data_IF_956376792072
#
_entry.id   IF_956376792072
#
_cell.length_a   1.000
_cell.length_b   1.000
_cell.length_c   1.000
_cell.angle_alpha   90.00
_cell.angle_beta   90.00
_cell.angle_gamma   90.00
#
_symmetry.space_group_name_H-M   'P 1'
#
loop_
_entity.id
_entity.type
_entity.pdbx_description
1 polymer ?
#
# COMPACT_ATOMS: atom_id res chain seq x y z
N UNK A 1 -2.07 -4.74 12.86
CA UNK A 1 -2.63 -4.71 12.42
C UNK A 1 -4.04 -3.51 11.95
N UNK A 2 -4.58 -3.03 11.37
CA UNK A 2 -4.82 -2.05 10.86
C UNK A 2 -6.02 -2.56 9.39
N UNK A 3 -7.01 -0.81 9.10
CA UNK A 3 -8.14 -0.73 8.17
C UNK A 3 -7.54 0.02 7.53
N UNK A 4 -8.12 0.10 5.60
CA UNK A 4 -7.89 0.55 4.89
C UNK A 4 -8.77 2.05 4.91
N UNK A 5 -8.21 2.52 6.02
CA UNK A 5 -8.71 4.04 6.13
C UNK A 5 -9.42 3.86 7.11
N UNK A 6 -9.96 4.77 8.22
CA UNK A 6 -10.54 4.80 9.60
C UNK A 6 -12.32 5.03 9.32
N UNK A 7 -12.66 5.75 8.73
CA UNK A 7 -13.72 6.61 8.03
C UNK A 7 -15.14 5.20 7.84
N UNK A 8 -15.73 4.75 9.07
CA UNK A 8 -16.26 3.61 8.71
C UNK A 8 -17.58 3.65 9.97
N UNK A 9 -18.77 3.38 9.59
CA UNK A 9 -20.32 3.07 10.63
C UNK A 9 -19.70 2.72 12.02
N UNK A 10 -18.51 2.24 12.54
CA UNK A 10 -17.88 1.60 13.97
C UNK A 10 -17.19 2.60 14.39
N UNK A 11 -16.93 3.33 13.74
CA UNK A 11 -16.15 4.54 14.27
C UNK A 11 -16.08 5.86 14.66
N UNK A 12 -17.12 6.56 15.29
CA UNK A 12 -17.78 7.41 15.64
C UNK A 12 -16.70 9.03 15.60
N UNK A 13 -15.74 8.72 15.69
CA UNK A 13 -15.32 10.16 16.05
C UNK A 13 -13.77 10.42 15.08
N UNK A 14 -13.65 9.27 13.54
CA UNK A 14 -13.02 9.63 12.93
C UNK A 14 -11.12 9.08 13.66
N UNK A 15 -10.70 9.84 12.93
CA UNK A 15 -8.72 9.17 14.06
C UNK A 15 -8.23 9.40 15.26
N UNK A 16 -8.80 10.24 15.80
CA UNK A 16 -8.71 10.37 17.59
C UNK A 16 -9.40 9.20 18.10
N UNK A 17 -10.78 8.58 17.61
CA UNK A 17 -11.36 7.34 18.33
C UNK A 17 -10.44 6.13 18.12
N UNK A 18 -10.52 6.32 16.78
CA UNK A 18 -9.54 4.65 15.90
C UNK A 18 -8.05 4.85 16.65
N UNK A 19 -7.46 5.79 16.76
CA UNK A 19 -6.02 5.64 17.68
C UNK A 19 -6.55 5.40 19.11
N UNK A 20 -7.04 6.16 19.74
CA UNK A 20 -8.06 5.75 21.15
C UNK A 20 -8.62 4.88 21.38
N UNK A 21 -9.36 4.40 20.96
CA UNK A 21 -10.61 3.18 21.22
C UNK A 21 -10.24 1.71 20.46
N UNK A 22 -9.98 1.47 19.03
CA UNK A 22 -10.21 0.37 18.18
C UNK A 22 -8.94 -1.01 18.66
N UNK A 23 -8.59 -0.49 19.16
CA UNK A 23 -6.96 -1.28 19.94
C UNK A 23 -6.27 -1.53 18.51
N UNK A 24 -6.70 -0.56 17.10
CA UNK A 24 -5.24 -1.16 15.87
C UNK A 24 -4.50 0.00 16.30
N UNK A 25 -3.46 -0.55 15.58
CA UNK A 25 -1.99 0.19 15.55
C UNK A 25 -1.15 0.47 14.27
N UNK A 26 -1.88 -0.01 13.06
CA UNK A 26 -1.87 0.57 12.03
C UNK A 26 -2.76 1.01 11.07
N UNK A 27 -2.59 1.83 10.37
CA UNK A 27 -3.51 2.46 9.25
C UNK A 27 -3.34 2.58 7.79
N UNK A 28 -3.80 2.16 6.79
CA UNK A 28 -3.67 2.26 5.22
C UNK A 28 -4.88 4.19 4.82
N UNK A 29 -3.53 5.07 4.36
CA UNK A 29 -4.19 6.23 4.23
C UNK A 29 -4.31 5.87 2.43
N UNK A 30 -5.94 5.98 2.14
CA UNK A 30 -6.43 5.54 0.85
C UNK A 30 -6.71 6.75 0.47
N UNK A 31 -7.08 8.41 0.61
CA UNK A 31 -7.62 9.30 0.20
C UNK A 31 -6.52 9.95 -0.98
N UNK A 32 -5.27 9.50 -0.23
CA UNK A 32 -4.09 9.86 -1.22
C UNK A 32 -3.78 9.17 -2.49
N UNK A 33 -4.75 8.13 -2.62
CA UNK A 33 -4.44 7.82 -3.91
C UNK A 33 -5.30 8.39 -5.36
N UNK A 34 -6.00 9.55 -4.59
CA UNK A 34 -7.17 10.25 -5.64
C UNK A 34 -7.03 11.71 -5.31
N UNK A 35 -6.04 12.12 -4.21
CA UNK A 35 -5.84 13.08 -4.11
C UNK A 35 -4.53 13.47 -3.59
N UNK A 36 -3.71 14.68 -3.63
CA UNK A 36 -2.59 14.70 -2.98
C UNK A 36 -3.48 15.05 -1.47
N UNK A 37 -2.68 15.16 -0.28
CA UNK A 37 -3.23 15.46 1.22
C UNK A 37 -2.81 17.43 1.11
N UNK A 38 -3.43 17.95 1.76
CA UNK A 38 -3.08 19.54 2.40
C UNK A 38 -1.73 18.85 3.42
N UNK A 39 -1.12 19.99 3.41
CA UNK A 39 -0.02 20.39 5.02
C UNK A 39 -0.60 20.37 6.08
N UNK A 40 -1.89 20.92 6.22
CA UNK A 40 -2.49 20.89 7.28
C UNK A 40 -2.93 19.53 7.58
N UNK A 41 -3.35 18.54 7.00
CA UNK A 41 -4.51 16.85 7.22
C UNK A 41 -3.04 16.34 7.53
N UNK A 42 -1.43 16.65 6.44
CA UNK A 42 -0.81 15.81 7.34
C UNK A 42 0.01 16.19 8.74
N UNK A 43 -0.10 17.02 9.06
CA UNK A 43 0.29 17.48 10.35
C UNK A 43 -0.33 16.96 11.41
N UNK A 44 -2.03 17.47 10.97
CA UNK A 44 -3.47 16.42 12.00
C UNK A 44 -3.16 15.31 11.64
N UNK A 45 -2.74 14.50 11.11
CA UNK A 45 -2.12 12.87 10.86
C UNK A 45 -1.08 12.59 11.99
N UNK A 46 0.29 13.17 11.73
CA UNK A 46 1.05 13.22 12.46
C UNK A 46 0.72 13.59 14.17
N UNK A 47 0.26 14.66 14.06
CA UNK A 47 -0.21 14.57 16.37
C UNK A 47 -1.20 13.46 16.46
N UNK A 48 -1.97 12.90 15.75
CA UNK A 48 -3.23 12.07 16.09
C UNK A 48 -3.16 11.03 16.37
N UNK A 49 -2.45 10.52 14.88
CA UNK A 49 -1.88 9.13 14.47
C UNK A 49 -0.28 8.99 14.92
N UNK A 50 0.13 9.55 15.66
CA UNK A 50 1.46 9.84 16.21
C UNK A 50 1.83 7.94 16.77
N UNK A 51 0.93 7.01 17.47
CA UNK A 51 1.31 5.57 17.60
C UNK A 51 0.77 4.69 16.61
N UNK A 52 0.56 5.11 14.99
CA UNK A 52 0.28 4.45 14.11
C UNK A 52 1.37 4.09 13.65
N UNK A 53 1.34 2.66 13.13
CA UNK A 53 2.38 2.19 11.88
C UNK A 53 1.04 3.04 10.50
N UNK A 54 1.66 3.61 9.61
CA UNK A 54 1.21 4.45 8.48
C UNK A 54 1.68 3.64 7.25
N UNK A 55 0.76 3.18 6.23
CA UNK A 55 0.91 2.76 4.99
C UNK A 55 0.17 3.34 4.06
N UNK A 56 1.18 4.67 3.40
CA UNK A 56 0.02 5.27 2.49
C UNK A 56 0.32 4.69 1.26
N UNK A 57 -1.20 4.80 0.49
CA UNK A 57 -1.25 4.13 -0.97
C UNK A 57 -0.90 5.33 -1.89
N UNK A 58 0.00 4.86 -2.44
CA UNK A 58 0.68 5.98 -3.77
C UNK A 58 -0.85 6.68 -4.74
N UNK A 59 -0.21 7.54 -4.76
CA UNK A 59 -1.23 8.63 -5.89
C UNK A 59 -1.67 7.85 -6.99
N UNK A 60 -2.70 7.65 -7.54
CA UNK A 60 -3.51 6.74 -9.20
C UNK A 60 -2.86 6.89 -9.85
N UNK A 61 -2.07 8.72 -10.63
CA UNK A 61 -1.14 8.81 -11.73
C UNK A 61 -0.03 7.83 -11.87
N UNK A 62 0.66 7.78 -10.90
CA UNK A 62 1.94 6.81 -10.79
C UNK A 62 1.60 5.45 -10.87
N UNK A 63 0.55 4.61 -9.87
CA UNK A 63 0.87 3.46 -10.28
C UNK A 63 -0.32 2.91 -11.51
N UNK A 64 -1.97 3.61 -11.88
CA UNK A 64 -2.71 3.58 -12.69
C UNK A 64 -2.49 3.95 -14.18
N UNK A 65 -2.10 5.36 -14.22
CA UNK A 65 -2.25 6.19 -15.54
C UNK A 65 -0.87 6.33 -16.21
N UNK A 66 0.49 6.31 -14.98
CA UNK A 66 1.85 6.42 -15.51
C UNK A 66 1.91 4.95 -15.75
N UNK A 67 2.04 4.33 -14.42
CA UNK A 67 2.65 2.82 -14.39
C UNK A 67 4.12 3.19 -14.57
N UNK A 68 4.56 3.85 -13.29
CA UNK A 68 6.02 4.03 -13.07
C UNK A 68 6.77 4.08 -14.53
N UNK A 69 5.92 4.89 -15.30
CA UNK A 69 6.83 5.72 -16.66
C UNK A 69 7.61 6.82 -16.40
N UNK A 70 8.19 8.02 -16.29
CA UNK A 70 9.42 9.02 -16.47
C UNK A 70 8.50 9.72 -16.12
N UNK A 71 7.31 9.89 -16.58
CA UNK A 71 6.55 10.83 -15.98
C UNK A 71 5.84 10.81 -14.56
N UNK A 72 6.16 9.42 -13.94
CA UNK A 72 5.88 9.22 -12.79
C UNK A 72 6.98 10.08 -11.64
N UNK A 73 8.37 9.89 -12.07
CA UNK A 73 9.39 10.86 -10.54
C UNK A 73 9.10 11.99 -10.41
N UNK A 74 8.71 12.98 -11.31
CA UNK A 74 8.70 14.28 -10.66
C UNK A 74 7.22 13.97 -10.14
N UNK A 75 6.55 13.48 -10.38
CA UNK A 75 5.20 13.48 -9.43
C UNK A 75 4.95 12.66 -7.93
N UNK A 76 6.29 11.40 -8.27
CA UNK A 76 6.53 10.93 -6.98
C UNK A 76 7.06 11.88 -6.05
N UNK A 77 8.14 12.39 -6.88
CA UNK A 77 9.08 13.63 -5.71
C UNK A 77 7.58 14.57 -4.76
N UNK A 78 6.73 15.06 -5.80
CA UNK A 78 5.76 16.22 -5.27
C UNK A 78 5.11 15.46 -4.17
N UNK A 79 5.12 13.71 -4.32
CA UNK A 79 3.99 13.59 -3.59
C UNK A 79 4.65 12.92 -2.44
N UNK A 80 5.70 12.70 -2.41
CA UNK A 80 6.86 11.97 -1.25
C UNK A 80 6.78 12.85 -0.35
N UNK A 81 7.24 14.05 -1.32
CA UNK A 81 8.01 15.84 -0.22
C UNK A 81 6.45 16.33 0.47
N UNK A 82 5.60 15.51 0.17
CA UNK A 82 4.30 16.15 0.86
C UNK A 82 4.31 15.63 2.44
N UNK A 83 4.21 14.47 2.61
CA UNK A 83 4.72 13.47 3.64
C UNK A 83 5.79 14.08 4.57
N UNK A 84 7.26 14.63 3.79
CA UNK A 84 8.14 14.94 4.57
C UNK A 84 7.78 14.94 6.39
N UNK A 85 6.74 15.47 6.60
CA UNK A 85 6.84 16.28 8.46
C UNK A 85 6.34 14.68 8.97
N UNK A 86 5.92 13.78 8.04
CA UNK A 86 5.66 12.38 8.90
C UNK A 86 6.44 11.03 8.18
N UNK A 87 7.54 11.45 7.28
CA UNK A 87 7.62 9.89 7.23
C UNK A 87 8.71 9.02 7.85
N UNK A 88 8.52 9.32 9.36
CA UNK A 88 9.15 8.72 10.39
C UNK A 88 8.77 7.55 11.33
N UNK A 89 6.95 8.33 10.78
CA UNK A 89 5.44 7.44 11.13
C UNK A 89 5.16 6.44 10.26
N UNK A 90 6.14 6.35 8.69
CA UNK A 90 4.94 5.84 7.24
C UNK A 90 6.61 4.61 7.27
N UNK A 91 5.64 3.27 7.80
CA UNK A 91 6.26 2.01 7.31
C UNK A 91 5.96 1.93 5.84
N UNK A 92 4.82 2.17 5.35
CA UNK A 92 4.88 1.55 3.85
C UNK A 92 4.73 2.56 2.50
N UNK A 93 5.02 2.77 1.39
CA UNK A 93 4.08 3.15 0.82
C UNK A 93 3.86 2.71 -0.04
N UNK A 94 2.16 2.25 -0.71
CA UNK A 94 1.58 1.46 -0.91
C UNK A 94 1.28 1.19 -2.47
N UNK A 95 1.93 0.85 -3.34
CA UNK A 95 1.89 1.24 -4.86
C UNK A 95 1.01 -0.39 -5.39
N UNK A 96 -0.38 0.09 -5.76
CA UNK A 96 -1.37 -0.84 -5.78
C UNK A 96 -1.65 -0.56 -7.23
N UNK A 97 -1.55 -1.49 -8.27
CA UNK A 97 -2.08 -1.71 -9.77
C UNK A 97 -3.21 -2.18 -10.30
N UNK A 98 -2.98 -1.53 -11.35
CA UNK A 98 -4.62 -1.84 -11.92
C UNK A 98 -4.62 -3.42 -12.42
N UNK A 99 -5.64 -4.07 -12.46
CA UNK A 99 -6.09 -5.61 -12.86
C UNK A 99 -5.41 -5.55 -14.57
N UNK A 100 -5.03 -4.49 -15.25
CA UNK A 100 -4.81 -4.57 -16.62
C UNK A 100 -3.18 -4.48 -16.49
N UNK A 101 -2.39 -4.38 -15.40
CA UNK A 101 -1.53 -4.48 -15.59
C UNK A 101 -0.47 -6.26 -15.33
N UNK A 102 -0.44 -6.48 -16.62
CA UNK A 102 0.23 -8.42 -15.92
C UNK A 102 2.05 -7.57 -16.52
N UNK A 103 2.56 -8.71 -16.00
CA UNK A 103 4.26 -9.13 -15.62
C UNK A 103 4.49 -8.72 -17.38
N UNK A 104 5.39 -7.64 -17.52
CA UNK A 104 5.95 -7.29 -18.62
C UNK A 104 7.71 -6.99 -18.51
N UNK A 105 8.69 -7.41 -19.59
CA UNK A 105 10.04 -6.93 -19.37
C UNK A 105 9.84 -5.20 -19.23
N UNK A 106 9.08 -4.70 -20.16
CA UNK A 106 8.77 -3.08 -19.59
C UNK A 106 8.23 -2.82 -19.00
N UNK A 107 7.76 -3.16 -18.00
CA UNK A 107 7.18 -2.87 -16.39
C UNK A 107 8.29 -3.18 -15.73
N UNK A 108 8.90 -4.20 -15.67
CA UNK A 108 10.23 -4.62 -14.66
C UNK A 108 11.09 -4.06 -14.98
N UNK A 109 11.58 -3.16 -16.37
CA UNK A 109 12.41 -1.87 -16.49
C UNK A 109 11.58 -0.46 -16.14
N UNK A 110 10.78 -0.49 -16.30
CA UNK A 110 10.05 0.86 -15.20
C UNK A 110 10.29 0.74 -14.17
N UNK A 111 9.48 -0.64 -12.90
CA UNK A 111 10.14 -0.27 -11.99
C UNK A 111 11.79 -0.55 -11.50
N UNK A 112 12.65 -0.94 -12.13
CA UNK A 112 14.05 -0.75 -11.82
C UNK A 112 14.08 0.39 -11.95
N UNK A 113 14.10 1.44 -12.73
CA UNK A 113 14.53 3.29 -12.67
C UNK A 113 13.74 3.41 -11.62
N UNK A 114 12.63 3.01 -11.32
CA UNK A 114 11.92 4.02 -10.20
C UNK A 114 12.75 3.74 -8.69
N UNK A 115 12.91 2.93 -8.55
CA UNK A 115 13.74 2.25 -7.47
C UNK A 115 14.95 3.05 -7.32
N UNK A 116 15.99 3.04 -8.27
CA UNK A 116 16.94 3.37 -8.33
C UNK A 116 16.34 4.61 -7.96
N UNK A 117 15.72 5.59 -9.05
CA UNK A 117 15.35 7.07 -8.85
C UNK A 117 14.86 7.43 -7.33
N UNK A 118 14.04 6.49 -7.05
CA UNK A 118 12.88 6.93 -5.36
C UNK A 118 13.91 7.12 -4.38
N UNK A 119 15.59 6.76 -3.96
CA UNK A 119 16.52 6.64 -3.28
C UNK A 119 15.59 6.43 -1.77
N UNK A 120 14.67 5.59 -1.75
CA UNK A 120 14.16 4.95 -0.75
C UNK A 120 14.52 4.08 0.05
N UNK A 121 14.87 3.36 1.26
CA UNK A 121 14.74 2.24 1.49
C UNK A 121 13.91 1.48 1.22
N UNK A 122 14.04 0.41 0.55
CA UNK A 122 13.17 -0.33 -0.30
C UNK A 122 11.79 -1.44 0.43
N UNK A 123 12.47 -1.75 1.50
CA UNK A 123 11.60 -2.19 2.53
C UNK A 123 10.31 -1.57 2.54
N UNK A 124 10.07 -0.18 2.28
CA UNK A 124 9.19 0.37 2.47
C UNK A 124 8.02 1.22 1.44
N UNK A 125 8.97 0.61 0.15
CA UNK A 125 7.92 0.29 -0.55
C UNK A 125 6.98 -1.16 -1.12
N UNK A 126 5.81 -0.96 -0.93
CA UNK A 126 4.91 -2.08 -0.66
C UNK A 126 4.50 -2.29 -2.26
N UNK A 127 4.59 -3.47 -2.93
CA UNK A 127 4.04 -3.61 -4.38
C UNK A 127 2.65 -4.52 -4.24
N UNK A 128 1.88 -4.12 -4.63
CA UNK A 128 0.23 -4.63 -4.91
C UNK A 128 -0.10 -4.83 -6.45
N UNK A 129 -0.03 -6.08 -6.55
CA UNK A 129 -0.69 -6.39 -8.07
C UNK A 129 -2.10 -7.25 -7.81
N UNK A 130 -2.59 -6.44 -8.96
CA UNK A 130 -4.21 -7.03 -9.14
C UNK A 130 -4.14 -8.14 -10.16
N UNK A 131 -3.50 -8.39 -11.63
CA UNK A 131 -3.28 -9.15 -12.65
C UNK A 131 -3.01 -10.31 -12.05
N UNK A 132 -4.02 -11.53 -12.14
CA UNK A 132 -3.73 -12.95 -11.74
C UNK A 132 -2.04 -13.48 -11.92
N UNK A 133 -1.71 -13.25 -13.19
CA UNK A 133 -0.34 -13.75 -13.57
C UNK A 133 0.79 -13.49 -12.58
N UNK A 134 0.63 -12.66 -11.94
CA UNK A 134 2.03 -12.07 -11.49
C UNK A 134 1.92 -13.18 -9.70
N UNK A 135 0.24 -13.66 -9.40
CA UNK A 135 0.30 -14.53 -8.67
C UNK A 135 0.97 -15.91 -8.43
N UNK A 136 2.15 -16.43 -8.88
CA UNK A 136 3.30 -17.26 -9.21
C UNK A 136 4.81 -16.90 -8.50
N UNK A 137 5.12 -17.75 -7.70
CA UNK A 137 6.19 -17.75 -6.33
C UNK A 137 7.37 -17.19 -7.12
N UNK A 138 7.52 -18.05 -8.13
CA UNK A 138 9.07 -17.53 -9.60
C UNK A 138 8.85 -15.99 -9.39
N UNK A 139 7.86 -15.27 -10.28
CA UNK A 139 7.63 -13.87 -10.67
C UNK A 139 7.43 -13.08 -9.29
N UNK A 140 6.68 -13.34 -8.10
CA UNK A 140 6.78 -12.66 -6.99
C UNK A 140 8.13 -12.68 -6.53
N UNK A 141 8.89 -13.60 -6.24
CA UNK A 141 10.10 -13.78 -5.66
C UNK A 141 10.77 -12.87 -6.47
N UNK A 142 10.87 -13.27 -7.86
CA UNK A 142 11.74 -11.71 -8.70
C UNK A 142 11.82 -10.37 -8.38
N UNK A 143 10.37 -10.31 -8.30
CA UNK A 143 9.96 -9.03 -7.52
C UNK A 143 10.61 -8.47 -5.87
N UNK A 144 10.46 -9.68 -5.31
CA UNK A 144 10.66 -9.36 -3.76
C UNK A 144 12.85 -9.56 -3.65
N UNK A 145 13.17 -9.88 -4.82
CA UNK A 145 14.57 -9.77 -4.84
C UNK A 145 15.01 -8.43 -5.08
N UNK A 146 14.23 -7.34 -6.06
CA UNK A 146 14.75 -6.15 -5.73
C UNK A 146 15.02 -5.33 -4.43
N UNK A 147 14.45 -6.22 -3.68
CA UNK A 147 14.35 -5.08 -1.86
C UNK A 147 13.12 -4.93 -1.82
N UNK A 148 12.28 -4.64 -2.60
CA UNK A 148 10.58 -4.63 -1.84
C UNK A 148 9.86 -5.04 -1.19
N UNK A 149 8.91 -5.06 -0.95
CA UNK A 149 7.84 -5.92 -0.21
C UNK A 149 6.83 -6.17 -1.33
N UNK A 150 6.65 -7.54 -1.61
CA UNK A 150 5.08 -7.98 -1.99
C UNK A 150 4.13 -8.39 -1.65
N UNK A 151 3.24 -7.34 -1.76
CA UNK A 151 1.80 -7.00 -0.91
C UNK A 151 0.90 -8.75 -1.25
N UNK A 152 1.11 -9.23 -0.15
CA UNK A 152 -0.21 -10.67 -0.24
C UNK A 152 -0.96 -10.49 -0.25
N UNK A 153 -1.97 -10.93 -1.00
CA UNK A 153 -3.70 -10.73 -0.97
C UNK A 153 -4.64 -11.81 -0.90
N UNK A 154 -5.81 -11.64 0.26
CA UNK A 154 -6.58 -12.60 -0.15
C UNK A 154 -7.67 -11.93 -0.41
N UNK A 155 -8.35 -12.47 -1.27
CA UNK A 155 -9.32 -12.19 -1.92
C UNK A 155 -10.61 -13.24 -3.15
N UNK A 156 -11.20 -12.47 -3.57
CA UNK A 156 -11.98 -13.84 -4.62
C UNK A 156 -11.31 -14.64 -5.50
N UNK A 157 -10.31 -14.09 -6.12
CA UNK A 157 -9.25 -14.42 -7.67
C UNK A 157 -8.05 -14.89 -6.75
N UNK A 158 -7.50 -14.33 -5.81
CA UNK A 158 -6.19 -14.81 -5.04
C UNK A 158 -6.39 -15.39 -3.32
N UNK A 159 -6.31 -16.44 -3.22
CA UNK A 159 -6.27 -16.75 -1.67
C UNK A 159 -5.17 -17.49 -1.40
N UNK A 160 -4.80 -17.87 -0.52
CA UNK A 160 -3.63 -18.84 0.71
C UNK A 160 -2.58 -18.05 -0.24
N UNK A 161 -1.60 -16.75 -1.06
CA UNK A 161 -1.04 -16.28 -1.52
C UNK A 161 0.13 -15.22 -0.36
N UNK A 162 0.63 -15.83 0.48
CA UNK A 162 1.36 -15.44 0.93
C UNK A 162 3.22 -15.53 0.93
N UNK A 163 3.84 -14.01 1.13
CA UNK A 163 5.26 -14.09 0.62
C UNK A 163 5.74 -13.53 1.59
N UNK A 164 6.71 -13.87 2.20
CA UNK A 164 7.67 -12.82 2.77
C UNK A 164 8.95 -12.40 2.34
N UNK A 165 8.61 -11.13 2.55
CA UNK A 165 9.82 -10.39 1.70
C UNK A 165 11.09 -9.66 2.58
N UNK A 166 12.28 -10.64 3.26
CA UNK A 166 13.00 -9.55 4.01
C UNK A 166 12.25 -9.31 5.26
N UNK A 167 12.07 -10.22 5.61
CA UNK A 167 11.08 -10.53 6.97
C UNK A 167 10.01 -9.68 7.55
N UNK A 168 9.01 -9.23 6.44
CA UNK A 168 8.32 -8.40 6.27
C UNK A 168 7.35 -9.19 5.60
N UNK A 169 5.66 -9.67 5.94
CA UNK A 169 4.71 -9.80 5.26
C UNK A 169 3.68 -8.61 5.61
N UNK A 170 3.44 -8.25 4.08
CA UNK A 170 2.20 -7.10 4.30
C UNK A 170 1.13 -7.62 3.68
N UNK A 171 -0.33 -8.22 4.17
CA UNK A 171 -1.33 -8.76 3.97
C UNK A 171 -2.45 -7.69 3.66
N UNK A 172 -3.57 -7.76 2.81
CA UNK A 172 -4.79 -7.17 2.68
C UNK A 172 -5.70 -8.21 2.31
N UNK A 173 -6.37 -8.30 3.57
CA UNK A 173 -7.53 -8.99 3.17
C UNK A 173 -8.87 -8.07 2.31
N UNK A 174 -9.37 -8.95 1.38
CA UNK A 174 -10.17 -8.41 0.50
C UNK A 174 -11.46 -9.06 0.16
N UNK A 175 -11.80 -10.18 0.94
CA UNK A 175 -12.72 -10.84 1.18
C UNK A 175 -12.75 -12.01 0.34
N UNK A 176 -13.67 -13.18 0.07
CA UNK A 176 -13.08 -14.26 -0.14
C UNK A 176 -14.23 -14.86 -1.70
N UNK A 177 -15.72 -14.33 -1.15
CA UNK A 177 -16.69 -14.60 -1.79
C UNK A 177 -17.29 -13.56 -2.90
N UNK A 178 -17.52 -12.01 -1.91
CA UNK A 178 -17.63 -10.84 -2.41
C UNK A 178 -16.08 -9.18 -2.01
N UNK A 179 -16.03 -8.93 -2.69
CA UNK A 179 -15.25 -7.92 -2.54
C UNK A 179 -15.59 -7.40 -1.77
N UNK A 180 -14.82 -6.69 -0.41
CA UNK A 180 -14.88 -6.02 0.46
C UNK A 180 -16.24 -6.26 1.06
N UNK A 181 -17.03 -7.02 0.89
CA UNK A 181 -18.47 -7.44 1.57
C UNK A 181 -18.20 -8.66 2.28
N UNK A 182 -17.73 -9.36 2.48
CA UNK A 182 -16.85 -10.70 3.52
C UNK A 182 -16.53 -10.58 5.05
N UNK A 183 -17.38 -11.30 5.54
CA UNK A 183 -16.88 -11.71 6.80
C UNK A 183 -15.93 -13.21 6.88
N UNK A 184 -14.61 -12.94 7.92
CA UNK A 184 -13.90 -13.69 7.72
C UNK A 184 -14.03 -14.55 9.10
N UNK A 185 -14.64 -15.99 8.70
CA UNK A 185 -14.72 -16.87 9.65
C UNK A 185 -13.34 -16.89 10.59
N UNK A 186 -13.21 -17.51 11.80
CA UNK A 186 -12.11 -17.79 12.29
C UNK A 186 -11.32 -18.77 12.23
N UNK A 187 -11.47 -19.66 11.01
CA UNK A 187 -10.83 -20.92 10.72
C UNK A 187 -10.27 -19.76 9.72
N UNK A 188 -10.10 -19.11 8.73
CA UNK A 188 -9.85 -18.54 7.84
C UNK A 188 -8.64 -17.44 8.01
N UNK A 189 -9.04 -16.73 9.42
CA UNK A 189 -7.82 -15.88 10.31
C UNK A 189 -6.51 -16.56 10.77
#
# INVERSE_FOLDING_TARGET
MGTSGWMYDWNPDGLDWYVSRSGLNAVELNMSFYRFPYQSQILKWRKTGARLSWSIKVHRSITHYYKLSEKSLSIWDRFYNRFEPMLDLIDFFLFQFPPSLGPSNEFMEKLRVFLKYAELDRRKIALEFRHVSWFDFKKARSIADLGVVFVSVDSPRIQGFILSCSDIIYLRLHGREAWYSYNYSLNEL
#
